data_IF_892979011867
#
_entry.id   IF_892979011867
#
_cell.length_a   1.000
_cell.length_b   1.000
_cell.length_c   1.000
_cell.angle_alpha   90.00
_cell.angle_beta   90.00
_cell.angle_gamma   90.00
#
_symmetry.space_group_name_H-M   'P 1'
#
loop_
_entity.id
_entity.type
_entity.pdbx_description
1 polymer ?
#
# COMPACT_ATOMS: atom_id res chain seq x y z
N UNK A 1 -13.16 -44.26 -5.98
CA UNK A 1 -11.94 -43.38 -6.36
C UNK A 1 -12.21 -42.30 -6.93
N UNK A 2 -11.92 -41.23 -6.37
CA UNK A 2 -12.29 -39.80 -7.09
C UNK A 2 -11.24 -39.34 -7.62
N UNK A 3 -10.88 -38.89 -8.70
CA UNK A 3 -10.12 -38.79 -9.33
C UNK A 3 -9.03 -37.44 -8.72
N UNK A 4 -7.47 -37.64 -8.24
CA UNK A 4 -7.01 -36.63 -7.71
C UNK A 4 -7.34 -35.26 -8.52
N UNK A 5 -7.38 -34.41 -7.68
CA UNK A 5 -7.57 -33.21 -8.01
C UNK A 5 -6.26 -32.60 -7.58
N UNK A 6 -5.05 -32.26 -9.34
CA UNK A 6 -4.18 -31.99 -8.68
C UNK A 6 -3.85 -30.38 -8.25
N UNK A 7 -3.28 -31.03 -6.77
CA UNK A 7 -2.69 -30.03 -6.18
C UNK A 7 -2.25 -28.70 -6.56
N UNK A 8 -3.24 -27.76 -7.27
CA UNK A 8 -2.73 -26.62 -7.79
C UNK A 8 -1.82 -25.76 -7.27
N UNK A 9 -0.63 -25.69 -7.87
CA UNK A 9 0.68 -25.41 -7.55
C UNK A 9 0.61 -24.54 -6.34
N UNK A 10 0.23 -24.06 -5.62
CA UNK A 10 0.38 -22.77 -4.34
C UNK A 10 1.43 -22.09 -5.03
N UNK A 11 1.30 -20.72 -5.63
CA UNK A 11 2.02 -19.62 -5.82
C UNK A 11 3.03 -19.22 -4.87
N UNK A 12 4.05 -19.10 -4.67
CA UNK A 12 5.10 -19.00 -3.39
C UNK A 12 4.74 -17.99 -2.97
N UNK A 13 4.72 -16.61 -3.93
CA UNK A 13 4.50 -15.46 -3.62
C UNK A 13 3.41 -14.46 -3.93
N UNK A 14 3.00 -13.48 -3.49
CA UNK A 14 2.36 -12.39 -4.30
C UNK A 14 3.35 -10.85 -3.73
N UNK A 15 2.76 -9.99 -4.74
CA UNK A 15 2.95 -8.40 -4.05
C UNK A 15 1.44 -7.82 -4.28
N UNK A 16 0.91 -7.44 -3.20
CA UNK A 16 -0.23 -6.95 -3.12
C UNK A 16 -0.04 -6.13 -2.26
N UNK A 17 -1.71 -5.48 -2.80
CA UNK A 17 -2.13 -4.19 -1.98
C UNK A 17 -4.30 -4.12 -1.94
N UNK A 18 -4.53 -3.19 -1.29
CA UNK A 18 -5.95 -3.06 -0.60
C UNK A 18 -6.36 -1.37 -1.33
N UNK A 19 -7.45 -1.41 -2.43
CA UNK A 19 -7.44 -0.51 -3.43
C UNK A 19 -9.11 -0.21 -2.67
N UNK A 20 -9.12 1.11 -2.05
CA UNK A 20 -10.33 1.55 -1.76
C UNK A 20 -11.14 2.67 -2.72
N UNK A 21 -11.96 2.35 -3.92
CA UNK A 21 -12.51 3.14 -4.86
C UNK A 21 -13.77 3.90 -3.87
N UNK A 22 -13.35 5.24 -4.04
CA UNK A 22 -14.55 6.05 -3.55
C UNK A 22 -15.19 6.18 -4.69
N UNK A 23 -16.30 5.98 -4.56
CA UNK A 23 -17.93 6.28 -5.66
C UNK A 23 -18.21 7.63 -5.28
N UNK A 24 -17.97 8.55 -5.29
CA UNK A 24 -18.28 9.89 -4.76
C UNK A 24 -19.45 10.03 -5.90
N UNK A 25 -20.28 11.03 -5.38
CA UNK A 25 -21.77 11.67 -6.43
C UNK A 25 -21.26 12.38 -7.91
N UNK A 26 -19.42 12.87 -7.50
CA UNK A 26 -19.03 13.48 -8.69
C UNK A 26 -17.94 12.64 -9.16
N UNK A 27 -18.61 11.11 -9.57
CA UNK A 27 -17.12 10.45 -9.65
C UNK A 27 -15.60 10.20 -8.89
N UNK A 28 -15.09 9.60 -9.86
CA UNK A 28 -14.24 8.71 -8.91
C UNK A 28 -13.39 9.94 -8.65
N UNK A 29 -12.65 9.39 -7.37
CA UNK A 29 -11.08 10.61 -6.92
C UNK A 29 -9.92 10.35 -7.90
N UNK A 30 -9.23 11.12 -8.65
CA UNK A 30 -8.17 11.13 -9.46
C UNK A 30 -7.21 11.22 -9.02
N UNK A 31 -6.88 11.09 -7.40
CA UNK A 31 -5.74 11.02 -7.14
C UNK A 31 -5.67 9.48 -6.16
N UNK A 32 -6.70 8.64 -6.05
CA UNK A 32 -7.15 7.29 -5.72
C UNK A 32 -6.34 6.84 -7.14
N UNK A 33 -6.82 7.11 -8.49
CA UNK A 33 -6.46 6.51 -9.41
C UNK A 33 -5.12 6.45 -10.17
N UNK A 34 -4.70 7.82 -9.41
CA UNK A 34 -3.15 7.63 -10.09
C UNK A 34 -2.04 7.31 -9.15
N UNK A 35 -2.32 6.85 -8.06
CA UNK A 35 -1.90 5.70 -7.10
C UNK A 35 -2.20 4.43 -7.52
N UNK A 36 -3.00 4.11 -8.25
CA UNK A 36 -3.48 2.80 -8.47
C UNK A 36 -3.23 2.35 -9.98
N UNK A 37 -2.85 3.42 -10.71
CA UNK A 37 -2.02 3.41 -12.04
C UNK A 37 -0.81 2.95 -11.86
N UNK A 38 -0.28 3.98 -10.84
CA UNK A 38 1.53 4.06 -10.74
C UNK A 38 1.82 2.66 -10.06
N UNK A 39 0.87 2.22 -8.61
CA UNK A 39 1.58 1.20 -8.07
C UNK A 39 0.93 -0.26 -9.10
N UNK A 40 0.30 -0.28 -9.93
CA UNK A 40 0.50 -1.37 -10.76
C UNK A 40 1.23 -1.57 -11.56
N UNK A 41 1.85 -0.24 -12.01
CA UNK A 41 2.89 -0.43 -13.03
C UNK A 41 4.34 -0.99 -12.10
N UNK A 42 4.55 0.07 -10.93
CA UNK A 42 5.28 -0.72 -9.87
C UNK A 42 5.59 -1.93 -9.71
N UNK A 43 4.41 -2.44 -9.25
CA UNK A 43 4.07 -3.95 -9.08
C UNK A 43 4.54 -5.25 -9.77
N UNK A 44 4.29 -4.71 -11.22
CA UNK A 44 4.24 -5.35 -12.66
C UNK A 44 6.09 -5.42 -13.15
N UNK A 45 6.57 -4.42 -12.69
CA UNK A 45 7.73 -4.37 -13.26
C UNK A 45 8.76 -4.79 -11.80
N UNK A 46 8.40 -4.58 -10.44
CA UNK A 46 8.72 -5.40 -9.57
C UNK A 46 8.62 -7.02 -9.82
N UNK A 47 7.45 -7.26 -10.16
CA UNK A 47 7.47 -8.83 -10.48
C UNK A 47 7.86 -9.55 -11.61
N UNK A 48 8.30 -8.45 -12.20
CA UNK A 48 9.23 -9.10 -13.90
C UNK A 48 10.64 -9.10 -13.32
N UNK A 49 11.33 -8.28 -12.41
CA UNK A 49 12.42 -8.60 -12.23
C UNK A 49 12.97 -9.16 -11.51
N UNK A 50 11.71 -9.77 -9.89
CA UNK A 50 12.02 -10.49 -8.76
C UNK A 50 12.94 -11.80 -8.83
N UNK A 51 12.73 -12.60 -10.53
CA UNK A 51 13.53 -14.05 -10.83
C UNK A 51 14.42 -13.78 -11.26
N UNK A 52 15.07 -12.84 -12.00
CA UNK A 52 16.43 -12.98 -12.49
C UNK A 52 17.33 -12.12 -11.29
N UNK A 53 16.87 -11.77 -10.53
CA UNK A 53 17.56 -11.12 -8.89
C UNK A 53 17.25 -12.41 -7.61
N UNK A 54 16.50 -13.22 -7.76
CA UNK A 54 16.35 -14.38 -7.27
C UNK A 54 17.37 -15.05 -7.22
N UNK A 55 17.39 -15.52 -8.61
CA UNK A 55 18.76 -16.59 -9.54
C UNK A 55 20.01 -16.35 -9.35
N UNK A 56 20.17 -14.64 -9.12
CA UNK A 56 21.63 -14.16 -9.10
C UNK A 56 22.16 -13.86 -7.44
N UNK A 57 21.17 -14.39 -6.75
CA UNK A 57 20.91 -14.32 -5.17
C UNK A 57 21.65 -15.66 -4.62
N UNK A 58 21.47 -16.59 -5.57
CA UNK A 58 21.47 -18.18 -5.22
C UNK A 58 20.40 -18.32 -4.23
N UNK A 59 19.50 -17.77 -4.14
CA UNK A 59 18.24 -18.58 -3.45
C UNK A 59 17.23 -18.97 -5.02
N UNK A 60 17.50 -19.77 -5.53
CA UNK A 60 16.50 -20.13 -6.96
C UNK A 60 15.56 -20.66 -6.34
N UNK A 61 15.92 -21.51 -5.65
CA UNK A 61 14.98 -22.87 -4.92
C UNK A 61 13.62 -22.10 -4.38
N UNK A 62 13.78 -21.00 -4.00
CA UNK A 62 13.07 -20.61 -3.37
C UNK A 62 11.48 -20.05 -4.26
N UNK A 63 11.85 -19.71 -5.38
CA UNK A 63 10.99 -18.74 -6.21
C UNK A 63 11.22 -19.74 -7.45
N UNK A 64 9.86 -20.39 -8.22
CA UNK A 64 9.38 -20.99 -9.35
C UNK A 64 9.17 -19.88 -10.62
N UNK A 65 10.10 -19.02 -9.99
CA UNK A 65 10.04 -17.42 -11.70
C UNK A 65 9.13 -16.83 -10.88
N UNK A 66 7.74 -16.87 -10.14
CA UNK A 66 7.13 -16.02 -10.67
C UNK A 66 6.08 -15.48 -9.26
N UNK A 67 5.85 -14.20 -9.23
CA UNK A 67 5.17 -13.49 -8.22
C UNK A 67 4.03 -13.13 -8.80
N UNK A 68 2.52 -13.34 -8.00
CA UNK A 68 1.64 -12.74 -8.53
C UNK A 68 1.19 -11.77 -7.93
N UNK A 69 0.54 -10.56 -8.96
CA UNK A 69 0.29 -9.31 -8.62
C UNK A 69 -1.03 -9.16 -7.98
N UNK A 70 -1.50 -8.47 -6.91
CA UNK A 70 -2.49 -9.17 -6.51
C UNK A 70 -3.27 -7.50 -5.64
N UNK A 71 -4.19 -7.20 -6.58
CA UNK A 71 -4.87 -5.88 -6.16
C UNK A 71 -6.29 -6.74 -5.48
N UNK A 72 -6.34 -6.20 -4.03
CA UNK A 72 -7.66 -6.37 -2.92
C UNK A 72 -8.57 -5.58 -3.41
N UNK A 73 -9.62 -5.38 -3.75
CA UNK A 73 -10.82 -4.21 -3.78
C UNK A 73 -12.47 -4.38 -3.73
N UNK A 74 -12.64 -3.00 -3.48
CA UNK A 74 -14.34 -3.18 -2.91
C UNK A 74 -15.01 -3.10 -4.75
N UNK A 75 -14.05 -2.51 -6.12
CA UNK A 75 -14.23 -2.40 -7.01
C UNK A 75 -13.20 -3.10 -7.95
N UNK A 76 -14.19 -4.54 -8.20
CA UNK A 76 -12.79 -5.35 -9.39
C UNK A 76 -12.89 -4.24 -10.84
N UNK A 77 -14.40 -3.99 -11.56
CA UNK A 77 -14.51 -3.59 -12.66
C UNK A 77 -13.65 -2.26 -12.60
N UNK A 78 -13.56 -1.39 -11.67
CA UNK A 78 -12.62 -0.17 -11.47
C UNK A 78 -11.17 -0.12 -12.03
N UNK A 79 -10.81 -1.23 -10.81
CA UNK A 79 -8.93 -1.31 -10.35
C UNK A 79 -9.05 -1.84 -12.19
N UNK A 80 -9.63 -3.09 -12.44
CA UNK A 80 -9.37 -3.80 -14.24
C UNK A 80 -9.09 -2.74 -14.83
N UNK A 81 -10.17 -1.62 -15.05
CA UNK A 81 -9.71 -0.80 -15.73
C UNK A 81 -8.77 0.44 -16.03
N UNK A 82 -8.41 0.51 -14.73
CA UNK A 82 -7.17 1.58 -14.47
C UNK A 82 -5.57 0.34 -14.22
N UNK A 83 -5.38 -0.78 -13.93
CA UNK A 83 -4.76 -1.87 -14.18
C UNK A 83 -4.47 -3.11 -15.19
N UNK A 84 -4.70 -2.91 -16.27
CA UNK A 84 -5.29 -3.95 -17.18
C UNK A 84 -4.26 -4.93 -17.74
N UNK A 85 -3.58 -5.22 -16.79
CA UNK A 85 -2.35 -6.76 -16.66
C UNK A 85 -2.92 -7.78 -16.90
N UNK A 86 -2.86 -8.40 -17.87
CA UNK A 86 -3.22 -9.82 -17.38
C UNK A 86 -2.70 -11.08 -16.51
N UNK A 87 -1.89 -9.98 -15.94
CA UNK A 87 -1.11 -10.92 -15.00
C UNK A 87 -1.37 -10.21 -13.60
N UNK A 88 -2.47 -9.65 -13.34
CA UNK A 88 -2.45 -8.97 -11.87
C UNK A 88 -4.08 -9.58 -11.70
N UNK A 89 -4.22 -10.06 -10.44
CA UNK A 89 -5.32 -10.52 -10.01
C UNK A 89 -6.11 -9.76 -9.20
N UNK A 90 -7.04 -9.29 -9.55
CA UNK A 90 -8.07 -8.23 -8.97
C UNK A 90 -9.25 -9.13 -8.34
N UNK A 91 -8.82 -9.23 -6.74
CA UNK A 91 -9.67 -9.93 -5.73
C UNK A 91 -10.72 -8.83 -5.31
N UNK A 92 -12.00 -9.44 -5.31
CA UNK A 92 -13.18 -8.83 -4.55
C UNK A 92 -12.77 -8.99 -3.44
N UNK A 93 -12.92 -8.04 -2.19
CA UNK A 93 -12.89 -7.80 -0.93
C UNK A 93 -14.62 -8.34 -0.76
N UNK A 94 -14.56 -9.52 0.31
CA UNK A 94 -15.78 -10.03 0.79
C UNK A 94 -16.38 -8.77 1.27
N UNK A 95 -18.04 -8.49 0.68
CA UNK A 95 -19.06 -7.93 1.24
C UNK A 95 -19.14 -7.92 2.30
N UNK A 96 -19.10 -8.89 3.49
CA UNK A 96 -19.25 -8.88 4.51
C UNK A 96 -18.29 -8.35 5.08
N UNK A 97 -16.76 -8.31 4.96
CA UNK A 97 -15.87 -7.60 5.56
C UNK A 97 -16.04 -6.39 5.28
N UNK A 98 -16.39 -5.53 4.26
CA UNK A 98 -16.01 -4.46 3.87
C UNK A 98 -17.10 -3.68 4.36
N UNK A 99 -18.50 -4.12 4.51
CA UNK A 99 -19.40 -3.99 5.51
C UNK A 99 -18.85 -3.39 7.55
N UNK A 100 -17.87 -4.50 7.61
CA UNK A 100 -17.43 -4.93 8.89
C UNK A 100 -16.69 -3.45 9.01
N UNK A 101 -15.78 -3.35 8.55
CA UNK A 101 -14.59 -2.19 8.08
C UNK A 101 -14.77 -1.23 8.43
N UNK A 102 -16.45 -0.70 7.25
CA UNK A 102 -17.36 0.47 7.27
C UNK A 102 -17.77 0.91 8.53
N UNK A 103 -18.49 0.21 9.09
CA UNK A 103 -19.38 -0.30 10.24
C UNK A 103 -18.17 0.46 11.33
N UNK A 104 -16.99 -0.51 11.39
CA UNK A 104 -15.93 -0.11 12.60
C UNK A 104 -15.65 1.61 12.74
N UNK A 105 -14.80 1.97 10.84
CA UNK A 105 -14.74 3.05 11.12
C UNK A 105 -15.65 3.93 11.36
N UNK A 106 -16.86 3.77 11.51
CA UNK A 106 -18.25 4.87 11.97
C UNK A 106 -18.53 4.72 13.17
N UNK A 107 -18.32 3.58 13.74
CA UNK A 107 -18.57 2.87 15.37
C UNK A 107 -17.96 3.01 16.43
N UNK A 108 -16.87 2.67 15.91
CA UNK A 108 -15.90 2.05 16.74
C UNK A 108 -15.31 3.31 18.03
N UNK A 109 -15.13 4.44 17.84
CA UNK A 109 -14.93 5.47 18.52
C UNK A 109 -15.72 6.41 18.01
N UNK A 110 -16.85 7.34 19.15
CA UNK A 110 -17.42 8.20 19.13
C UNK A 110 -16.48 9.36 18.83
N UNK A 111 -16.60 9.71 17.14
CA UNK A 111 -15.73 10.66 16.71
C UNK A 111 -15.80 12.03 17.14
N UNK A 112 -17.38 12.53 17.65
CA UNK A 112 -18.03 13.69 18.36
C UNK A 112 -17.46 13.84 19.34
N UNK A 113 -17.69 12.81 20.59
CA UNK A 113 -16.85 12.95 21.85
C UNK A 113 -14.97 12.79 21.78
N UNK A 114 -14.72 12.18 21.00
CA UNK A 114 -13.55 12.06 20.77
C UNK A 114 -13.09 13.72 20.30
N UNK A 115 -13.28 14.26 19.13
CA UNK A 115 -13.41 15.13 18.52
C UNK A 115 -13.60 16.55 19.51
N UNK A 116 -14.04 16.20 20.26
CA UNK A 116 -14.63 17.48 21.44
C UNK A 116 -12.88 16.92 23.10
N UNK A 117 -13.24 15.90 23.01
CA UNK A 117 -12.01 15.78 24.42
C UNK A 117 -10.79 16.18 23.52
N UNK A 118 -10.51 16.05 22.33
CA UNK A 118 -9.40 16.80 21.41
C UNK A 118 -9.21 17.92 21.44
N UNK A 119 -10.19 19.30 21.20
CA UNK A 119 -10.33 20.40 21.39
C UNK A 119 -10.38 20.84 22.94
N UNK A 120 -10.94 20.19 23.79
CA UNK A 120 -10.67 20.38 25.24
C UNK A 120 -9.19 20.24 25.59
N UNK A 121 -8.62 18.89 25.42
CA UNK A 121 -7.42 18.36 26.05
C UNK A 121 -6.44 19.52 25.03
N UNK A 122 -6.19 20.35 24.11
CA UNK A 122 -4.95 20.81 23.52
C UNK A 122 -3.90 19.80 23.21
N UNK A 123 -4.28 18.66 23.11
CA UNK A 123 -3.08 17.47 22.83
C UNK A 123 -3.89 17.41 21.23
N UNK A 124 -2.15 17.12 20.45
CA UNK A 124 -2.45 17.11 18.97
C UNK A 124 -3.49 15.46 18.52
N UNK A 125 -4.50 15.22 18.60
CA UNK A 125 -4.66 13.56 18.38
C UNK A 125 -4.65 13.28 16.78
N UNK A 126 -4.06 12.10 16.39
CA UNK A 126 -3.77 11.21 14.93
C UNK A 126 -4.90 10.86 14.42
N UNK A 127 -6.21 11.82 14.82
CA UNK A 127 -7.87 11.83 14.15
C UNK A 127 -7.41 11.54 12.72
N UNK A 128 -7.62 10.01 12.16
CA UNK A 128 -7.69 9.92 10.74
C UNK A 128 -9.06 10.08 10.08
N UNK A 129 -9.55 10.61 9.03
CA UNK A 129 -10.69 10.91 8.63
C UNK A 129 -11.60 9.55 8.29
N UNK A 130 -12.25 9.27 8.41
CA UNK A 130 -13.05 8.00 8.06
C UNK A 130 -12.73 6.96 7.01
N UNK A 131 -12.95 7.96 5.78
CA UNK A 131 -12.82 7.48 4.90
C UNK A 131 -11.28 6.45 4.48
N UNK A 132 -10.06 7.08 5.46
CA UNK A 132 -8.45 6.91 5.37
C UNK A 132 -8.74 5.64 6.21
N UNK A 133 -9.47 5.69 7.70
CA UNK A 133 -10.02 4.56 8.67
C UNK A 133 -9.92 3.00 7.66
N UNK A 134 -11.17 3.29 7.30
CA UNK A 134 -12.10 2.38 6.36
C UNK A 134 -10.84 1.90 5.41
N UNK A 135 -9.96 2.44 4.65
CA UNK A 135 -9.11 2.24 3.70
C UNK A 135 -8.00 1.10 3.93
N UNK A 136 -7.82 1.92 5.05
CA UNK A 136 -6.20 1.17 5.89
C UNK A 136 -6.71 -0.10 6.20
N UNK A 137 -8.01 -0.35 7.11
CA UNK A 137 -8.38 -1.47 7.39
C UNK A 137 -8.75 -2.39 6.93
N UNK A 138 -9.06 -2.11 5.32
CA UNK A 138 -8.87 -3.23 4.05
C UNK A 138 -8.03 -3.85 3.95
N UNK A 139 -6.57 -3.62 4.71
CA UNK A 139 -5.34 -3.98 4.28
C UNK A 139 -4.98 -5.33 5.05
N UNK A 140 -6.36 -5.95 6.35
CA UNK A 140 -6.18 -6.40 6.96
C UNK A 140 -7.18 -8.10 6.15
N UNK A 141 -7.26 -7.60 4.80
CA UNK A 141 -7.99 -8.54 4.05
C UNK A 141 -6.48 -9.68 3.47
N UNK A 142 -5.35 -8.82 3.07
CA UNK A 142 -4.64 -9.43 3.06
C UNK A 142 -3.91 -10.54 3.91
N UNK A 143 -3.94 -10.80 5.10
CA UNK A 143 -3.77 -11.75 6.09
C UNK A 143 -4.18 -13.23 6.23
N UNK A 144 -5.61 -12.98 4.96
CA UNK A 144 -6.32 -13.66 5.11
C UNK A 144 -6.00 -14.35 3.37
N UNK A 145 -5.25 -13.92 2.81
CA UNK A 145 -4.68 -14.80 1.55
C UNK A 145 -3.51 -15.94 1.47
N UNK A 146 -4.19 -16.97 2.18
CA UNK A 146 -3.52 -18.03 2.56
C UNK A 146 -3.48 -19.46 1.58
N UNK A 147 -3.61 -18.57 -0.33
CA UNK A 147 -3.27 -19.65 -0.87
C UNK A 147 -1.70 -19.11 -1.58
N UNK A 148 -1.00 -18.07 -0.75
CA UNK A 148 0.37 -17.65 -1.08
C UNK A 148 0.94 -18.13 0.38
N UNK A 149 2.53 -17.81 0.44
CA UNK A 149 3.00 -18.48 1.52
C UNK A 149 3.45 -17.11 2.07
N UNK A 150 3.99 -16.43 0.90
CA UNK A 150 4.67 -14.84 1.62
C UNK A 150 3.85 -13.79 0.48
N UNK A 151 3.23 -12.40 1.37
CA UNK A 151 2.88 -11.50 0.85
C UNK A 151 3.86 -10.84 1.10
N UNK A 152 4.18 -9.61 -0.29
CA UNK A 152 4.51 -8.56 0.15
C UNK A 152 3.70 -7.26 -0.12
N UNK A 153 3.35 -7.24 1.31
CA UNK A 153 2.32 -5.77 1.20
C UNK A 153 2.65 -4.54 0.71
N UNK A 154 2.28 -3.57 -0.30
CA UNK A 154 2.62 -2.53 -0.45
C UNK A 154 1.51 -1.57 -0.49
N UNK A 155 1.42 -0.57 0.55
CA UNK A 155 1.04 0.69 -0.36
C UNK A 155 0.98 1.50 -1.65
N UNK A 156 -0.25 1.86 -2.25
CA UNK A 156 -0.32 2.33 -3.10
C UNK A 156 0.56 4.34 -3.23
N UNK A 157 0.64 3.96 -2.13
CA UNK A 157 1.57 5.53 -2.40
C UNK A 157 2.74 5.16 -1.98
N UNK A 158 3.24 3.98 -1.71
CA UNK A 158 5.13 3.57 -2.10
C UNK A 158 5.45 3.64 -3.22
N UNK A 159 6.15 4.16 -3.75
CA UNK A 159 7.37 4.50 -4.68
C UNK A 159 8.53 3.53 -4.85
N UNK A 160 8.58 2.25 -5.72
CA UNK A 160 9.38 1.77 -5.76
C UNK A 160 10.69 2.85 -6.79
N UNK A 161 11.13 3.26 -7.74
CA UNK A 161 11.19 4.65 -8.96
C UNK A 161 11.56 5.65 -7.85
N UNK A 162 10.98 6.04 -7.03
CA UNK A 162 11.25 8.06 -6.81
C UNK A 162 12.61 7.71 -5.62
N UNK A 163 12.72 6.48 -4.88
CA UNK A 163 14.12 6.28 -3.95
C UNK A 163 15.13 6.26 -4.86
N UNK A 164 14.94 5.59 -5.71
CA UNK A 164 16.34 5.23 -6.68
C UNK A 164 16.67 6.28 -8.23
N UNK A 165 15.44 7.41 -8.04
CA UNK A 165 15.79 8.64 -8.46
C UNK A 165 16.76 10.04 -7.97
N UNK A 166 16.05 9.32 -6.24
CA UNK A 166 17.13 10.76 -5.64
C UNK A 166 18.06 10.00 -5.31
N UNK A 167 18.66 8.75 -5.33
CA UNK A 167 19.90 7.70 -5.75
C UNK A 167 21.08 8.19 -6.30
N UNK A 168 22.11 8.71 -6.04
CA UNK A 168 22.98 9.20 -7.19
C UNK A 168 23.56 8.04 -7.85
N UNK A 169 23.47 6.82 -7.05
CA UNK A 169 23.54 5.33 -8.62
C UNK A 169 22.07 5.13 -9.27
N UNK A 170 21.19 6.09 -9.37
CA UNK A 170 20.03 5.88 -10.38
C UNK A 170 19.23 4.81 -9.89
N UNK A 171 18.17 4.44 -10.79
CA UNK A 171 16.91 3.66 -10.40
C UNK A 171 17.65 2.21 -10.26
N UNK A 172 18.21 1.83 -11.53
CA UNK A 172 19.02 0.24 -11.47
C UNK A 172 19.78 -0.16 -10.56
N UNK A 173 20.65 0.93 -10.10
CA UNK A 173 21.34 0.68 -9.02
C UNK A 173 20.68 0.24 -7.73
N UNK A 174 19.62 1.46 -7.30
CA UNK A 174 18.71 1.09 -5.99
C UNK A 174 18.29 -0.14 -6.16
N UNK A 175 17.23 -0.47 -7.28
CA UNK A 175 16.48 -1.62 -7.42
C UNK A 175 17.35 -2.65 -7.11
N UNK A 176 18.27 -2.66 -7.54
CA UNK A 176 19.54 -3.93 -7.45
C UNK A 176 19.70 -4.15 -6.33
N UNK A 177 19.89 -2.95 -5.21
CA UNK A 177 20.14 -3.13 -4.06
C UNK A 177 19.10 -3.15 -3.34
N UNK A 178 18.15 -2.65 -2.70
CA UNK A 178 16.64 -3.21 -2.41
C UNK A 178 16.47 -4.73 -2.33
N UNK A 179 16.38 -5.08 -3.71
CA UNK A 179 16.61 -6.76 -4.20
C UNK A 179 17.58 -7.20 -3.49
N UNK A 180 18.93 -7.24 -3.36
CA UNK A 180 19.87 -7.47 -2.65
C UNK A 180 19.28 -8.05 -1.11
N UNK A 181 18.96 -6.82 -0.60
CA UNK A 181 18.53 -7.15 0.82
C UNK A 181 17.45 -7.71 0.98
N UNK A 182 16.39 -8.14 0.16
CA UNK A 182 15.17 -8.65 0.17
C UNK A 182 15.76 -10.48 -0.02
N UNK A 183 16.57 -10.42 -1.04
CA UNK A 183 17.21 -11.77 -1.22
C UNK A 183 17.71 -12.19 0.02
N UNK A 184 18.09 -11.77 0.45
CA UNK A 184 18.60 -12.41 2.17
C UNK A 184 17.85 -12.01 3.02
N UNK A 185 17.19 -11.44 3.26
CA UNK A 185 16.03 -10.88 4.34
C UNK A 185 15.12 -12.08 4.12
N UNK A 186 14.25 -12.12 3.28
CA UNK A 186 13.07 -13.11 2.92
C UNK A 186 13.02 -14.70 3.31
N UNK A 187 14.52 -15.00 2.60
CA UNK A 187 14.51 -16.44 3.39
C UNK A 187 14.61 -16.60 4.46
N UNK A 188 15.38 -15.79 5.79
CA UNK A 188 15.62 -15.88 7.08
C UNK A 188 14.10 -15.50 7.63
N UNK A 189 13.29 -14.52 7.18
CA UNK A 189 12.02 -13.58 7.41
C UNK A 189 10.76 -15.76 7.36
N UNK A 190 11.16 -16.30 6.06
CA UNK A 190 10.47 -17.48 5.95
C UNK A 190 10.95 -18.22 6.89
N UNK A 191 11.94 -18.93 7.13
CA UNK A 191 12.32 -20.02 8.54
C UNK A 191 11.95 -19.46 9.45
N UNK A 192 11.90 -17.95 9.68
CA UNK A 192 11.64 -17.61 10.91
C UNK A 192 10.73 -17.77 11.64
N UNK A 193 10.03 -17.86 12.71
CA UNK A 193 8.66 -18.22 13.54
C UNK A 193 8.05 -16.66 13.58
N UNK A 194 8.43 -15.78 13.34
CA UNK A 194 7.78 -14.18 12.67
C UNK A 194 6.90 -14.89 11.59
N UNK A 195 5.59 -13.54 11.42
CA UNK A 195 4.37 -13.52 10.69
C UNK A 195 4.50 -12.60 10.01
N UNK A 196 5.22 -11.19 10.25
CA UNK A 196 5.08 -10.01 9.75
C UNK A 196 6.66 -9.47 9.65
N UNK A 197 6.69 -9.10 8.54
CA UNK A 197 8.75 -8.30 8.76
C UNK A 197 8.35 -7.03 8.29
N UNK A 198 8.56 -5.92 8.91
CA UNK A 198 8.59 -4.56 8.59
C UNK A 198 9.56 -3.40 9.07
N UNK A 199 9.72 -2.60 8.65
CA UNK A 199 10.16 -1.42 9.29
C UNK A 199 10.23 -0.51 10.33
N UNK A 200 10.68 -0.64 11.21
CA UNK A 200 10.38 0.37 12.53
C UNK A 200 9.93 1.87 11.68
N UNK A 201 8.86 2.70 12.67
CA UNK A 201 8.25 3.61 12.41
C UNK A 201 8.25 4.46 13.71
N UNK A 202 7.88 5.72 13.40
CA UNK A 202 7.95 6.97 14.34
C UNK A 202 6.58 6.99 15.43
N UNK A 203 5.52 6.23 14.66
CA UNK A 203 4.42 6.69 15.54
C UNK A 203 3.58 5.10 15.70
N UNK A 204 4.15 3.96 15.40
CA UNK A 204 3.84 2.73 15.63
C UNK A 204 5.16 2.14 15.71
N UNK A 205 4.72 0.58 16.19
CA UNK A 205 5.74 -0.59 15.84
C UNK A 205 6.64 -0.61 14.24
N UNK A 206 5.38 -0.73 13.45
CA UNK A 206 5.73 -1.22 12.42
C UNK A 206 5.21 -0.48 11.47
N UNK A 207 5.49 0.09 10.35
CA UNK A 207 5.40 1.04 9.23
C UNK A 207 4.63 0.16 8.27
N UNK A 208 3.55 -0.10 8.11
CA UNK A 208 2.61 -0.53 7.39
C UNK A 208 2.03 -0.22 5.48
N UNK A 209 3.39 0.95 5.15
CA UNK A 209 3.62 1.32 3.79
C UNK A 209 4.04 -0.04 3.19
N UNK A 210 4.91 -0.78 3.78
CA UNK A 210 5.62 -1.64 3.22
C UNK A 210 6.03 -3.18 4.13
N UNK A 211 5.61 -4.20 4.02
CA UNK A 211 5.80 -5.14 5.19
C UNK A 211 5.53 -6.44 3.97
N UNK A 212 6.67 -7.51 4.91
CA UNK A 212 6.10 -9.17 4.08
C UNK A 212 5.45 -9.63 5.21
N UNK A 213 4.77 -10.45 4.83
CA UNK A 213 3.27 -11.16 5.35
C UNK A 213 3.31 -12.85 5.40
N UNK A 214 3.60 -13.44 6.32
CA UNK A 214 2.78 -14.57 6.53
C UNK A 214 1.52 -15.46 6.27
N UNK A 215 0.38 -14.90 5.19
CA UNK A 215 -0.68 -15.49 5.68
C UNK A 215 -1.16 -16.41 6.39
N UNK A 216 -2.14 -15.99 7.14
CA UNK A 216 -2.71 -17.00 8.50
C UNK A 216 -4.24 -16.33 8.84
N UNK A 217 -5.35 -17.72 8.21
CA UNK A 217 -6.57 -17.78 8.48
C UNK A 217 -6.93 -16.98 10.02
N UNK A 218 -6.62 -17.98 10.82
CA UNK A 218 -6.56 -18.31 12.11
C UNK A 218 -6.28 -16.48 12.48
N UNK A 219 -4.98 -16.09 12.50
CA UNK A 219 -4.60 -14.42 12.27
C UNK A 219 -5.91 -13.78 11.92
N UNK A 220 -6.24 -13.69 10.45
CA UNK A 220 -7.26 -13.12 9.84
C UNK A 220 -8.80 -12.93 10.31
N UNK A 221 -9.12 -13.80 10.75
CA UNK A 221 -10.43 -14.51 12.02
C UNK A 221 -10.53 -13.63 12.88
N UNK A 222 -9.19 -13.51 13.80
CA UNK A 222 -8.83 -12.97 15.33
C UNK A 222 -9.33 -11.06 14.47
N UNK A 223 -8.45 -11.04 13.90
CA UNK A 223 -8.77 -9.14 13.99
C UNK A 223 -10.07 -9.19 12.88
N UNK A 224 -11.05 -10.21 12.78
CA UNK A 224 -11.92 -10.00 12.00
C UNK A 224 -12.64 -9.97 13.39
N UNK A 225 -12.70 -10.94 14.40
CA UNK A 225 -13.04 -10.46 15.41
C UNK A 225 -13.32 -9.33 16.78
N UNK A 226 -11.84 -8.73 16.29
CA UNK A 226 -11.28 -7.80 16.89
C UNK A 226 -12.22 -6.54 16.77
N UNK A 227 -12.66 -6.57 15.24
CA UNK A 227 -13.22 -5.60 14.60
C UNK A 227 -15.11 -5.51 15.15
N UNK A 228 -15.19 -7.04 15.07
CA UNK A 228 -16.40 -7.13 15.29
C UNK A 228 -17.30 -6.79 16.44
N UNK A 229 -16.10 -6.37 17.46
CA UNK A 229 -16.62 -5.69 19.10
C UNK A 229 -16.94 -4.44 18.74
N UNK A 230 -16.72 -3.37 17.61
CA UNK A 230 -16.68 -2.39 17.58
C UNK A 230 -16.56 -1.34 18.99
N UNK A 231 -15.18 -1.91 19.72
CA UNK A 231 -14.55 -1.21 20.52
C UNK A 231 -13.26 -1.13 20.29
N UNK A 232 -13.56 0.17 20.62
CA UNK A 232 -11.91 0.76 20.31
C UNK A 232 -11.70 1.90 21.38
N UNK A 233 -10.51 2.22 22.07
CA UNK A 233 -10.51 3.74 22.75
C UNK A 233 -8.79 3.83 22.71
N UNK A 234 -8.20 5.48 22.39
CA UNK A 234 -7.01 5.46 22.42
C UNK A 234 -6.17 4.92 23.52
N UNK A 235 -7.00 4.73 24.64
CA UNK A 235 -5.75 4.40 25.60
C UNK A 235 -5.78 3.03 25.77
N UNK A 236 -6.65 2.66 25.39
CA UNK A 236 -6.84 0.76 25.74
C UNK A 236 -6.96 -0.06 24.65
N UNK A 237 -6.88 0.69 23.18
CA UNK A 237 -6.95 0.20 21.80
C UNK A 237 -8.10 -0.70 21.93
N UNK A 238 -8.28 -1.82 20.89
CA UNK A 238 -8.68 -2.69 20.08
C UNK A 238 -9.41 -3.31 21.46
N UNK A 239 -10.71 -3.93 21.26
CA UNK A 239 -11.62 -4.91 22.18
C UNK A 239 -11.17 -4.04 23.94
N UNK A 240 -10.98 -3.07 24.00
CA UNK A 240 -10.20 -2.57 25.22
C UNK A 240 -9.21 -3.00 26.13
N UNK A 241 -8.37 -3.75 25.15
CA UNK A 241 -7.18 -4.84 25.50
C UNK A 241 -6.31 -4.46 26.76
N UNK A 242 -6.01 -2.89 26.68
CA UNK A 242 -5.15 -2.27 27.82
C UNK A 242 -4.08 -1.20 26.92
N UNK A 243 -3.62 -0.69 27.38
CA UNK A 243 -2.34 0.28 26.74
C UNK A 243 -1.07 -0.54 26.62
N UNK A 244 -0.47 0.17 25.23
CA UNK A 244 0.80 -0.72 25.03
C UNK A 244 2.02 -0.89 25.52
N UNK A 245 1.87 -0.49 27.06
CA UNK A 245 3.37 -0.84 27.59
C UNK A 245 2.55 -1.98 28.74
N UNK A 246 1.54 -2.57 29.08
CA UNK A 246 1.05 -3.51 29.43
C UNK A 246 0.77 -4.45 28.86
N UNK A 247 0.61 -4.50 27.33
CA UNK A 247 0.60 -5.49 26.28
C UNK A 247 1.77 -6.06 25.89
N UNK A 248 3.17 -5.51 26.61
CA UNK A 248 4.40 -5.64 26.05
C UNK A 248 4.89 -6.73 27.70
N UNK A 249 5.61 -7.61 27.31
CA UNK A 249 6.74 -8.49 28.32
C UNK A 249 8.09 -7.65 28.30
N UNK A 250 8.80 -8.32 29.23
CA UNK A 250 9.82 -8.07 28.90
C UNK A 250 10.83 -8.11 27.90
N UNK A 251 10.42 -9.10 27.56
CA UNK A 251 11.34 -8.89 25.96
C UNK A 251 11.10 -8.25 24.69
N UNK A 252 9.53 -8.02 24.70
CA UNK A 252 9.34 -7.35 23.73
C UNK A 252 10.35 -5.73 23.78
N UNK A 253 10.19 -5.60 25.21
CA UNK A 253 10.35 -4.20 25.72
C UNK A 253 11.92 -3.53 25.11
N UNK A 254 13.19 -5.23 25.80
CA UNK A 254 14.47 -5.00 24.96
C UNK A 254 14.91 -5.19 23.64
N UNK A 255 13.99 -6.08 23.07
CA UNK A 255 14.25 -6.71 21.44
C UNK A 255 14.11 -5.61 20.44
N UNK A 256 13.10 -4.27 20.68
CA UNK A 256 12.69 -4.07 19.85
C UNK A 256 13.15 -2.34 20.01
N UNK A 257 13.65 -1.84 18.86
CA UNK A 257 14.08 0.01 19.65
C UNK A 257 12.94 0.95 19.17
N UNK A 258 12.18 0.20 20.33
CA UNK A 258 10.52 0.62 20.41
C UNK A 258 9.83 2.07 21.74
N UNK A 259 11.37 1.98 22.19
CA UNK A 259 10.92 3.49 23.22
C UNK A 259 11.05 4.58 22.14
N UNK A 260 11.79 4.63 20.77
CA UNK A 260 10.95 5.98 19.91
C UNK A 260 9.94 5.90 19.17
N UNK A 261 8.98 4.77 19.54
CA UNK A 261 7.94 4.79 18.65
C UNK A 261 6.39 6.06 19.65
N UNK A 262 5.68 6.76 19.02
CA UNK A 262 5.07 7.67 19.55
C UNK A 262 3.58 6.48 20.64
N UNK A 263 3.52 5.41 19.46
CA UNK A 263 2.75 3.88 20.78
C UNK A 263 3.47 4.43 21.98
N UNK A 264 4.40 3.28 22.12
CA UNK A 264 4.85 2.83 23.13
C UNK A 264 5.76 3.90 24.44
N UNK A 265 6.00 5.06 23.81
CA UNK A 265 6.89 6.41 24.17
C UNK A 265 5.79 6.47 25.10
N UNK A 266 4.15 7.65 24.90
CA UNK A 266 3.24 7.82 25.23
C UNK A 266 2.24 6.81 25.72
N UNK A 267 2.50 5.53 25.74
CA UNK A 267 1.37 4.26 26.36
C UNK A 267 0.22 4.31 25.90
N UNK A 268 0.05 4.81 24.66
CA UNK A 268 -1.45 5.03 23.82
C UNK A 268 -1.21 4.72 22.65
N UNK A 269 -2.32 4.55 21.94
CA UNK A 269 -3.00 4.12 20.81
C UNK A 269 -3.70 4.83 19.77
N UNK A 270 -2.88 6.66 20.56
CA UNK A 270 -3.25 7.95 19.74
C UNK A 270 -1.87 8.02 18.86
N UNK A 271 -1.92 6.99 17.82
CA UNK A 271 -1.22 7.71 16.86
C UNK A 271 -1.14 7.32 15.23
N UNK A 272 -0.66 7.94 14.44
CA UNK A 272 -1.24 7.69 12.79
C UNK A 272 -1.50 6.12 13.06
N UNK A 273 -2.85 5.67 12.26
CA UNK A 273 -3.62 4.69 12.14
C UNK A 273 -3.95 3.72 12.93
N UNK A 274 -3.51 4.75 14.68
CA UNK A 274 -3.85 3.77 15.48
C UNK A 274 -5.17 3.22 15.72
N UNK A 275 -6.40 3.53 15.31
CA UNK A 275 -7.13 3.00 14.89
C UNK A 275 -7.97 2.45 13.71
N UNK A 276 -6.63 1.80 13.25
CA UNK A 276 -6.91 0.92 11.34
C UNK A 276 -5.82 0.16 11.55
N UNK A 277 -4.98 -0.13 10.49
CA UNK A 277 -3.92 -1.09 10.65
C UNK A 277 -2.89 -1.16 11.37
N UNK A 278 -2.12 0.33 11.44
CA UNK A 278 -0.82 0.44 12.39
C UNK A 278 -1.03 -0.23 13.36
N UNK A 279 -2.56 0.29 14.17
CA UNK A 279 -2.93 -0.15 15.43
C UNK A 279 -3.15 -1.95 15.24
N UNK A 280 -3.77 -2.29 14.57
CA UNK A 280 -4.49 -3.60 14.43
C UNK A 280 -3.80 -4.64 14.34
N UNK A 281 -2.12 -4.17 13.54
CA UNK A 281 -0.96 -4.87 13.08
C UNK A 281 -0.13 -4.90 14.36
N UNK A 282 -0.20 -4.19 15.15
CA UNK A 282 0.49 -4.41 16.21
C UNK A 282 0.04 -4.91 17.24
N UNK A 283 -0.93 -4.67 17.30
CA UNK A 283 -2.09 -5.74 18.80
C UNK A 283 -1.70 -7.17 17.89
N UNK A 284 -2.20 -7.59 16.64
CA UNK A 284 -2.23 -8.76 16.66
C UNK A 284 -0.17 -9.22 16.25
N UNK A 285 -0.13 -8.93 15.47
CA UNK A 285 1.00 -9.54 15.40
C UNK A 285 2.67 -9.28 16.50
N UNK A 286 2.65 -8.30 17.06
CA UNK A 286 3.55 -7.66 18.13
C UNK A 286 3.14 -8.31 19.37
N UNK A 287 1.52 -7.96 19.71
CA UNK A 287 1.47 -8.16 21.52
C UNK A 287 0.66 -9.39 21.66
N UNK A 288 0.26 -9.93 20.59
CA UNK A 288 -0.74 -10.90 20.96
C UNK A 288 0.24 -12.28 20.23
N UNK A 289 0.81 -12.11 19.19
CA UNK A 289 1.03 -13.32 18.80
C UNK A 289 2.85 -13.15 18.89
N UNK A 290 3.70 -12.25 19.58
CA UNK A 290 4.69 -11.86 19.56
C UNK A 290 5.74 -12.30 17.67
N UNK A 291 5.20 -12.37 16.44
CA UNK A 291 5.14 -12.82 15.57
C UNK A 291 5.41 -11.46 14.77
N UNK A 292 5.80 -10.51 14.91
CA UNK A 292 6.67 -9.39 14.31
C UNK A 292 7.94 -9.10 14.42
N UNK A 293 8.61 -9.04 13.37
CA UNK A 293 10.17 -9.06 13.05
C UNK A 293 10.68 -7.26 12.38
N UNK A 294 11.32 -6.91 13.29
CA UNK A 294 11.55 -5.47 12.59
C UNK A 294 12.89 -5.50 11.51
N UNK A 295 13.49 -5.13 10.74
CA UNK A 295 14.54 -4.49 10.01
C UNK A 295 15.11 -3.37 10.23
N UNK A 296 16.55 -2.98 9.95
CA UNK A 296 16.93 -1.94 10.32
C UNK A 296 17.41 -1.38 8.60
N UNK A 297 17.19 -2.28 8.15
CA UNK A 297 17.95 -1.59 6.82
C UNK A 297 17.24 -0.78 5.58
N UNK A 298 18.31 0.37 5.63
CA UNK A 298 18.01 1.51 4.93
C UNK A 298 17.57 1.20 3.22
N UNK A 299 18.07 0.11 2.46
CA UNK A 299 17.61 -0.64 1.55
C UNK A 299 16.33 -1.59 1.37
N UNK A 300 16.24 -1.57 2.75
CA UNK A 300 14.74 -2.59 2.58
C UNK A 300 13.73 -1.24 2.80
N UNK A 301 13.72 -0.09 3.10
CA UNK A 301 12.97 1.01 3.12
C UNK A 301 12.83 1.49 1.20
N UNK A 302 11.19 1.33 1.06
CA UNK A 302 10.60 2.12 -0.52
C UNK A 302 10.59 3.34 -0.02
N UNK A 303 10.61 4.13 -1.06
CA UNK A 303 9.97 5.70 -0.87
C UNK A 303 8.11 6.00 -0.56
N UNK A 304 7.66 6.84 0.43
CA UNK A 304 6.70 6.21 1.22
C UNK A 304 5.91 7.89 1.29
N UNK A 305 5.12 8.07 0.26
CA UNK A 305 4.33 9.73 -0.02
C UNK A 305 3.46 9.74 1.21
N UNK A 306 3.88 10.46 1.83
CA UNK A 306 3.08 11.23 3.27
C UNK A 306 1.59 11.50 2.01
N UNK A 307 0.54 12.09 2.73
CA UNK A 307 -0.71 12.50 2.55
C UNK A 307 -0.57 13.80 1.77
N UNK A 308 -0.10 14.59 1.82
CA UNK A 308 0.06 16.16 1.72
C UNK A 308 1.38 16.27 0.95
N UNK A 309 2.37 14.85 0.82
CA UNK A 309 3.47 15.65 -0.38
C UNK A 309 3.18 14.38 -1.52
N UNK A 310 2.16 13.36 -1.43
CA UNK A 310 1.95 12.92 -2.85
C UNK A 310 1.86 13.63 -4.25
N UNK A 311 2.69 13.44 -4.75
CA UNK A 311 2.79 14.43 -6.23
C UNK A 311 1.70 14.42 -6.82
N UNK A 312 0.84 13.84 -7.23
CA UNK A 312 -0.92 13.73 -7.59
C UNK A 312 -1.41 14.90 -6.91
N UNK A 313 -1.48 15.00 -5.53
CA UNK A 313 -2.20 16.11 -5.10
C UNK A 313 -1.73 17.36 -5.27
N UNK A 314 -0.27 17.35 -4.96
CA UNK A 314 0.32 18.74 -5.33
C UNK A 314 -0.12 19.34 -6.75
N UNK A 315 0.28 18.58 -7.47
CA UNK A 315 0.24 18.49 -9.01
C UNK A 315 -1.59 18.87 -9.42
N UNK A 316 -2.05 18.92 -8.85
CA UNK A 316 -3.63 18.29 -9.30
C UNK A 316 -4.04 17.47 -10.49
N UNK A 317 -2.99 16.79 -11.23
CA UNK A 317 -3.31 15.57 -12.22
C UNK A 317 -1.91 14.23 -11.87
N UNK A 318 -1.81 13.36 -12.45
CA UNK A 318 -1.08 12.49 -12.57
C UNK A 318 -0.23 12.78 -13.63
N UNK A 319 -0.59 13.44 -14.42
CA UNK A 319 0.42 13.95 -16.21
C UNK A 319 2.15 14.21 -15.64
N UNK A 320 2.40 14.86 -14.74
CA UNK A 320 3.17 15.71 -14.58
C UNK A 320 4.32 14.75 -13.90
N UNK A 321 3.32 13.70 -12.58
CA UNK A 321 4.58 12.94 -12.37
C UNK A 321 4.73 11.92 -12.96
N UNK A 322 3.76 11.09 -13.50
CA UNK A 322 4.12 10.32 -15.00
C UNK A 322 5.04 10.80 -15.76
N UNK A 323 5.39 12.24 -16.32
CA UNK A 323 5.97 12.56 -17.28
C UNK A 323 7.43 12.63 -16.95
N UNK A 324 7.54 12.62 -14.95
CA UNK A 324 9.07 12.81 -14.42
C UNK A 324 9.34 11.54 -14.22
N UNK A 325 8.57 10.59 -14.77
CA UNK A 325 8.85 9.05 -14.66
C UNK A 325 8.99 8.35 -15.74
N UNK A 326 9.19 10.03 -16.58
CA UNK A 326 9.72 9.11 -18.11
C UNK A 326 8.71 7.94 -18.93
N UNK A 327 7.62 8.03 -18.30
CA UNK A 327 5.99 7.73 -18.46
C UNK A 327 5.53 8.20 -19.95
N UNK A 328 5.76 9.52 -19.82
CA UNK A 328 4.83 10.18 -20.93
C UNK A 328 5.76 10.88 -22.05
N UNK A 329 5.89 11.59 -22.53
CA UNK A 329 6.68 12.34 -23.27
C UNK A 329 6.33 14.19 -22.83
N UNK A 330 7.11 15.02 -22.54
CA UNK A 330 6.69 15.87 -22.19
C UNK A 330 5.47 16.55 -22.91
N UNK A 331 4.26 17.21 -22.31
CA UNK A 331 3.38 17.54 -22.95
C UNK A 331 3.90 18.66 -24.16
N UNK A 332 3.40 18.70 -25.14
CA UNK A 332 3.44 19.41 -26.70
C UNK A 332 2.37 20.76 -26.49
N UNK A 333 2.53 21.73 -27.02
CA UNK A 333 1.63 22.24 -26.88
C UNK A 333 1.48 21.78 -28.71
N UNK A 334 0.06 22.93 -29.42
CA UNK A 334 -0.36 22.16 -30.71
C UNK A 334 0.60 22.18 -31.68
N UNK A 335 2.18 23.39 -31.62
CA UNK A 335 3.27 23.60 -32.08
C UNK A 335 4.44 22.35 -31.82
N UNK A 336 4.22 21.78 -31.06
CA UNK A 336 4.98 20.72 -30.62
C UNK A 336 6.00 21.18 -30.02
N UNK A 337 6.07 22.06 -29.29
CA UNK A 337 6.72 22.67 -28.23
C UNK A 337 6.80 22.00 -26.89
N UNK A 338 7.72 21.37 -26.37
CA UNK A 338 7.97 21.04 -24.95
C UNK A 338 7.16 22.19 -23.94
N UNK A 339 6.11 21.87 -23.80
CA UNK A 339 5.66 23.00 -22.25
C UNK A 339 6.15 22.24 -20.66
N UNK A 340 6.83 23.19 -20.14
CA UNK A 340 7.14 22.61 -19.14
C UNK A 340 6.18 22.09 -17.66
N UNK A 341 6.34 21.27 -17.30
CA UNK A 341 4.90 20.66 -16.17
C UNK A 341 4.75 21.53 -15.64
N UNK A 342 5.27 22.59 -15.02
CA UNK A 342 4.71 23.77 -14.13
C UNK A 342 4.00 24.77 -14.69
N UNK A 343 4.21 24.82 -15.81
CA UNK A 343 3.01 25.95 -16.77
C UNK A 343 2.22 25.10 -17.47
N UNK A 344 1.94 23.87 -17.47
CA UNK A 344 0.31 23.25 -17.58
C UNK A 344 -0.52 23.84 -17.12
N UNK A 345 -1.12 24.17 -17.56
CA UNK A 345 -2.64 24.71 -16.81
C UNK A 345 -2.89 24.36 -16.27
N UNK A 346 -3.25 24.61 -14.54
CA UNK A 346 -3.76 24.24 -13.80
C UNK A 346 -5.64 23.95 -14.13
N UNK A 347 -6.40 22.96 -14.16
CA UNK A 347 -7.36 22.24 -14.64
C UNK A 347 -8.33 23.22 -13.68
N UNK A 348 -9.14 24.77 -14.49
CA UNK A 348 -9.87 25.46 -14.00
C UNK A 348 -10.71 25.01 -13.38
N UNK A 349 -11.07 23.73 -12.63
CA UNK A 349 -12.40 23.11 -11.76
C UNK A 349 -12.33 21.71 -12.22
N UNK A 350 -13.20 21.30 -11.30
CA UNK A 350 -13.69 19.71 -11.47
C UNK A 350 -14.33 19.29 -13.03
N UNK A 351 -14.89 20.30 -13.19
CA UNK A 351 -15.20 20.65 -14.82
C UNK A 351 -14.51 20.05 -16.20
N UNK A 352 -13.62 20.62 -15.91
CA UNK A 352 -12.59 20.19 -16.76
C UNK A 352 -11.67 19.15 -17.09
N UNK A 353 -11.49 18.55 -15.77
CA UNK A 353 -10.64 17.15 -15.63
C UNK A 353 -11.27 15.99 -16.04
N UNK A 354 -12.49 15.99 -16.26
CA UNK A 354 -13.75 14.79 -16.92
C UNK A 354 -13.42 14.89 -18.06
N UNK A 355 -12.56 16.01 -18.95
CA UNK A 355 -12.27 15.54 -20.74
C UNK A 355 -11.56 15.03 -20.75
N UNK A 356 -9.89 15.40 -20.06
CA UNK A 356 -9.14 14.50 -20.72
C UNK A 356 -8.93 13.39 -19.99
N UNK A 357 -9.69 12.92 -18.86
CA UNK A 357 -9.49 11.67 -18.23
C UNK A 357 -9.68 10.81 -19.15
N UNK A 358 -10.08 10.21 -19.63
CA UNK A 358 -10.61 9.06 -20.80
C UNK A 358 -9.52 8.88 -21.90
N UNK A 359 -8.92 10.04 -21.93
CA UNK A 359 -7.33 10.17 -22.61
C UNK A 359 -6.16 9.37 -21.84
N UNK A 360 -6.19 10.22 -20.43
CA UNK A 360 -5.29 9.51 -19.56
C UNK A 360 -5.23 8.30 -18.93
N UNK A 361 -7.02 7.58 -19.06
CA UNK A 361 -6.91 5.96 -18.73
C UNK A 361 -6.75 5.21 -20.13
N UNK A 362 -7.13 5.63 -20.89
CA UNK A 362 -5.76 5.08 -22.22
C UNK A 362 -4.45 5.10 -22.41
N UNK A 363 -4.01 5.74 -22.61
CA UNK A 363 -2.48 5.79 -21.90
C UNK A 363 -1.73 4.78 -20.63
N UNK A 364 -2.77 5.10 -19.59
CA UNK A 364 -2.51 4.59 -18.63
C UNK A 364 -2.09 3.10 -18.52
N UNK A 365 -3.65 2.46 -19.45
CA UNK A 365 -3.92 1.25 -20.11
C UNK A 365 -2.93 0.45 -20.92
N UNK A 366 -2.51 1.63 -21.52
CA UNK A 366 -1.97 1.26 -22.98
C UNK A 366 0.06 1.07 -21.91
N UNK A 367 0.35 2.15 -21.76
CA UNK A 367 1.79 1.97 -20.57
C UNK A 367 1.64 0.85 -19.57
N UNK A 368 0.68 0.61 -18.92
CA UNK A 368 0.66 -1.24 -18.40
C UNK A 368 0.86 -2.12 -19.59
N UNK A 369 0.29 -2.52 -20.29
CA UNK A 369 -0.15 -3.35 -20.99
C UNK A 369 1.16 -3.81 -21.95
N UNK A 370 1.75 -2.74 -22.71
CA UNK A 370 2.55 -2.20 -24.01
C UNK A 370 3.67 -1.63 -23.53
N UNK A 371 4.89 -1.61 -22.69
CA UNK A 371 5.45 -1.04 -21.73
C UNK A 371 6.46 -0.31 -23.13
N UNK A 372 6.47 -0.93 -24.36
CA UNK A 372 7.57 -0.01 -25.40
C UNK A 372 6.17 0.56 -26.16
N UNK A 373 5.49 0.62 -26.22
CA UNK A 373 4.34 1.06 -27.34
C UNK A 373 4.20 2.46 -27.91
N UNK A 374 4.73 2.97 -28.73
CA UNK A 374 4.59 4.26 -29.07
C UNK A 374 2.60 4.75 -29.75
N UNK A 375 2.48 5.27 -28.73
CA UNK A 375 0.83 6.37 -29.06
C UNK A 375 1.38 7.54 -29.09
N UNK A 376 0.44 8.24 -29.45
CA UNK A 376 0.13 9.79 -29.74
C UNK A 376 -1.51 10.00 -29.09
N UNK A 377 -2.06 11.05 -28.39
CA UNK A 377 -3.15 11.23 -27.47
C UNK A 377 -3.07 13.05 -27.94
N UNK A 378 -4.48 13.20 -28.10
CA UNK A 378 -4.87 14.80 -28.18
C UNK A 378 -5.70 14.97 -26.96
N UNK A 379 -5.73 15.70 -25.91
CA UNK A 379 -6.86 16.54 -25.05
C UNK A 379 -6.50 17.93 -24.77
N UNK A 380 -7.64 18.50 -25.79
CA UNK A 380 -7.60 19.96 -25.34
C UNK A 380 -6.58 20.83 -26.00
N UNK A 381 -5.88 20.80 -27.11
CA UNK A 381 -4.80 21.03 -27.77
C UNK A 381 -3.49 20.53 -27.13
N UNK A 382 -3.49 19.66 -26.20
CA UNK A 382 -2.38 19.71 -26.03
C UNK A 382 -2.02 17.74 -26.48
N UNK A 383 -0.52 18.10 -27.01
CA UNK A 383 -0.29 16.19 -28.07
C UNK A 383 0.62 15.52 -26.32
N UNK A 384 0.15 14.46 -26.14
CA UNK A 384 0.74 13.80 -25.28
C UNK A 384 1.50 12.18 -26.08
N UNK A 385 2.75 11.54 -25.92
CA UNK A 385 3.47 10.64 -26.84
C UNK A 385 3.58 9.46 -26.25
N UNK A 386 3.30 8.51 -25.95
CA UNK A 386 3.83 7.50 -25.84
C UNK A 386 5.18 6.89 -25.99
N UNK A 387 6.48 6.04 -25.11
CA UNK A 387 8.06 5.71 -25.65
C UNK A 387 7.03 4.14 -24.99
#
# INVERSE_FOLDING_TARGET
MVAGARSARRALVAIATTVWVRLGERGVNHADVCGIVKWCRDAAHFSAALPILVERSGAGALWNGHADVVVSTNDVAFTRSECPQPRIIHSQIEPDFLNLTNWFAHTAFDRKEARQRILASGVKHHLSPEPFDRALLTKWALVGLVRYELVLCVDNDVDFFEAGRRSPAGVDAYLAAATRAWAEEVPRFRASPARLLGTADMEAPVNMGMVWLKPSRAMFEEGVALLRTGRFSYETGFNMTGRPLELMDAQMARTLPMNRTRMIYLNTWNVVAGASDQGLFSLVFMMRHRALRLTSRADYTLHHFWSSSKPWVRLGSCLPYFYQLGLIDAPGDEAGRVVPPRLLPKPAGPRQEGHCWPVLRRMAAKLISEPSARARWKCRGASFTLF
#
